data_IF_828711593155
#
_entry.id   IF_828711593155
#
_cell.length_a   1.000
_cell.length_b   1.000
_cell.length_c   1.000
_cell.angle_alpha   90.00
_cell.angle_beta   90.00
_cell.angle_gamma   90.00
#
_symmetry.space_group_name_H-M   'P 1'
#
loop_
_entity.id
_entity.type
_entity.pdbx_description
1 polymer ?
#
# COMPACT_ATOMS: atom_id res chain seq x y z
N UNK A 1 31.13 30.18 -28.95
CA UNK A 1 30.58 28.43 -29.37
C UNK A 1 30.61 27.96 -27.92
N UNK A 2 29.49 28.17 -27.27
CA UNK A 2 27.95 27.10 -27.30
C UNK A 2 29.21 26.04 -27.09
N UNK A 3 28.89 24.99 -25.71
CA UNK A 3 27.61 24.78 -24.85
C UNK A 3 27.83 23.84 -24.08
N UNK A 4 27.26 23.29 -22.97
CA UNK A 4 26.18 23.71 -21.97
C UNK A 4 26.13 23.19 -20.78
N UNK A 5 25.69 23.63 -19.82
CA UNK A 5 25.66 23.32 -18.64
C UNK A 5 24.41 22.26 -18.88
N UNK A 6 24.60 20.47 -18.55
CA UNK A 6 24.07 19.70 -18.44
C UNK A 6 23.57 19.28 -16.86
N UNK A 7 22.39 20.34 -16.12
CA UNK A 7 22.48 20.10 -15.03
C UNK A 7 20.92 18.27 -14.87
N UNK A 8 21.62 17.24 -14.36
CA UNK A 8 21.14 15.95 -14.37
C UNK A 8 19.72 16.42 -12.99
N UNK A 9 18.42 17.03 -13.66
CA UNK A 9 17.57 16.63 -12.61
C UNK A 9 17.16 15.19 -12.47
N UNK A 10 17.63 14.50 -11.57
CA UNK A 10 17.36 13.20 -11.34
C UNK A 10 16.06 12.94 -10.79
N UNK A 11 14.62 12.86 -10.85
CA UNK A 11 13.94 12.11 -10.18
C UNK A 11 13.75 12.41 -9.12
N UNK A 12 12.84 13.12 -8.06
CA UNK A 12 12.34 12.38 -7.53
C UNK A 12 10.78 11.27 -7.28
N UNK A 13 11.32 10.38 -7.40
CA UNK A 13 10.73 9.18 -7.87
C UNK A 13 11.40 7.45 -7.57
N UNK A 14 11.35 7.66 -6.04
CA UNK A 14 11.97 6.67 -5.07
C UNK A 14 11.15 5.50 -5.29
N UNK A 15 11.39 5.05 -6.65
CA UNK A 15 10.39 3.37 -6.83
C UNK A 15 11.37 2.28 -5.68
N UNK A 16 10.76 1.97 -4.73
CA UNK A 16 11.20 1.03 -4.15
C UNK A 16 11.31 -0.37 -5.24
N UNK A 17 12.14 -0.41 -5.20
CA UNK A 17 12.14 -1.98 -5.71
C UNK A 17 11.00 -2.84 -5.77
N UNK A 18 10.97 -3.47 -6.69
CA UNK A 18 9.85 -4.37 -6.86
C UNK A 18 10.55 -6.24 -6.44
N UNK A 19 9.66 -6.63 -5.07
CA UNK A 19 10.17 -7.34 -5.00
C UNK A 19 9.42 -8.92 -5.77
N UNK A 20 10.47 -9.94 -6.38
CA UNK A 20 10.20 -10.47 -6.90
C UNK A 20 8.94 -11.41 -7.28
N UNK A 21 8.35 -10.54 -8.59
CA UNK A 21 7.05 -11.06 -9.26
C UNK A 21 6.40 -12.43 -9.12
N UNK A 22 7.33 -13.59 -7.98
CA UNK A 22 7.08 -14.82 -8.22
C UNK A 22 6.50 -15.96 -7.22
N UNK A 23 5.95 -14.74 -6.33
CA UNK A 23 5.21 -14.98 -5.21
C UNK A 23 3.89 -14.56 -4.94
N UNK A 24 2.74 -15.58 -4.52
CA UNK A 24 1.41 -14.70 -4.38
C UNK A 24 1.68 -13.28 -3.97
N UNK A 25 0.16 -12.37 -4.35
CA UNK A 25 0.13 -11.52 -3.64
C UNK A 25 -1.32 -11.23 -2.98
N UNK A 26 -1.47 -10.30 -2.03
CA UNK A 26 -1.99 -9.92 -1.57
C UNK A 26 -2.51 -8.66 -1.47
N UNK A 27 -4.05 -8.35 -1.12
CA UNK A 27 -4.17 -7.18 -1.08
C UNK A 27 -5.40 -6.62 0.03
N UNK A 28 -4.76 -5.88 1.19
CA UNK A 28 -5.69 -4.80 1.59
C UNK A 28 -6.96 -4.64 1.49
N UNK A 29 -7.85 -4.64 1.42
CA UNK A 29 -9.26 -3.70 0.82
C UNK A 29 -9.78 -3.45 1.96
N UNK A 30 -9.99 -1.65 2.40
CA UNK A 30 -10.96 -0.76 3.20
C UNK A 30 -11.61 0.12 2.80
N UNK A 31 -12.61 0.86 3.87
CA UNK A 31 -13.50 1.81 3.07
C UNK A 31 -13.14 2.54 4.42
N UNK A 32 -12.35 3.30 4.29
CA UNK A 32 -12.25 4.45 5.37
C UNK A 32 -13.47 5.70 5.73
N UNK A 33 -13.37 5.80 6.90
CA UNK A 33 -14.84 7.19 7.14
C UNK A 33 -14.37 8.54 6.23
N UNK A 34 -13.35 8.34 6.12
CA UNK A 34 -12.78 9.49 5.10
C UNK A 34 -11.07 9.00 4.40
N UNK A 35 -11.27 9.98 3.69
CA UNK A 35 -10.14 9.59 3.03
C UNK A 35 -8.60 9.88 3.88
N UNK A 36 -8.73 10.93 4.05
CA UNK A 36 -7.68 11.13 5.55
C UNK A 36 -7.35 9.96 6.37
N UNK A 37 -8.47 9.30 7.23
CA UNK A 37 -8.08 7.93 8.40
C UNK A 37 -7.64 6.86 6.85
N UNK A 38 -7.96 7.30 5.87
CA UNK A 38 -7.25 5.94 5.12
C UNK A 38 -5.65 6.19 4.89
N UNK A 39 -5.47 7.31 4.18
CA UNK A 39 -3.93 7.18 4.53
C UNK A 39 -3.05 7.02 5.48
N UNK A 40 -3.52 8.40 6.77
CA UNK A 40 -3.47 7.58 8.03
C UNK A 40 -3.13 6.05 8.62
N UNK A 41 -3.76 5.24 8.02
CA UNK A 41 -4.04 4.13 7.93
C UNK A 41 -2.60 3.37 7.07
N UNK A 42 -2.34 3.73 5.73
CA UNK A 42 -1.53 3.65 4.83
C UNK A 42 -0.26 4.22 5.57
N UNK A 43 -0.12 5.31 5.89
CA UNK A 43 1.02 6.21 6.43
C UNK A 43 1.37 5.14 7.83
N UNK A 44 0.46 4.49 8.86
CA UNK A 44 1.06 3.84 9.96
C UNK A 44 1.65 2.07 9.61
N UNK A 45 1.37 1.91 7.98
CA UNK A 45 1.93 0.50 7.96
C UNK A 45 3.01 0.37 6.86
N UNK A 46 3.26 1.64 6.31
CA UNK A 46 4.21 1.80 5.06
C UNK A 46 5.37 2.23 5.94
N UNK A 47 5.35 3.21 7.30
CA UNK A 47 6.28 3.57 7.75
C UNK A 47 6.70 3.03 9.42
N UNK A 48 6.07 2.96 9.98
CA UNK A 48 5.73 2.06 11.60
C UNK A 48 5.98 0.16 11.73
N UNK A 49 4.91 0.12 10.36
CA UNK A 49 4.92 -1.61 10.54
C UNK A 49 6.65 -2.04 10.21
N UNK A 50 6.64 -3.36 11.35
CA UNK A 50 7.88 -4.42 11.08
C UNK A 50 7.45 -4.64 9.51
N UNK A 51 6.73 -4.90 9.45
CA UNK A 51 6.58 -5.84 8.02
C UNK A 51 6.21 -4.93 6.71
N UNK A 52 6.48 -3.43 6.90
CA UNK A 52 6.42 -2.51 5.57
C UNK A 52 7.10 -2.78 4.48
N UNK A 53 8.36 -3.74 4.59
CA UNK A 53 9.52 -3.93 3.64
C UNK A 53 8.21 -5.02 3.18
N UNK A 54 7.40 -5.69 3.07
CA UNK A 54 6.09 -6.45 2.64
C UNK A 54 5.05 -5.71 1.17
N UNK A 55 5.29 -4.11 2.09
CA UNK A 55 4.32 -3.38 0.96
C UNK A 55 4.77 -3.03 -0.28
N UNK A 56 4.26 -3.21 -1.46
CA UNK A 56 4.45 -2.72 -2.65
C UNK A 56 3.72 -1.39 -3.55
N UNK A 57 2.48 -1.57 -3.31
CA UNK A 57 2.11 -0.33 -3.28
C UNK A 57 0.60 -0.03 -2.52
N UNK A 58 0.41 1.38 -2.87
CA UNK A 58 -1.17 1.25 -2.12
C UNK A 58 -2.30 2.95 -2.73
N UNK A 59 -3.54 2.63 -2.73
CA UNK A 59 -4.08 3.67 -3.45
C UNK A 59 -5.78 3.60 -3.50
N UNK A 60 -6.37 4.26 -4.35
CA UNK A 60 -7.24 3.91 -4.25
C UNK A 60 -7.83 2.70 -5.73
N UNK A 61 -8.89 2.04 -4.98
CA UNK A 61 -9.33 1.07 -6.25
C UNK A 61 -9.85 1.22 -6.76
N UNK A 62 -10.66 2.31 -7.31
CA UNK A 62 -11.63 2.94 -8.38
C UNK A 62 -11.26 4.05 -8.04
N UNK A 63 -11.81 5.26 -9.29
CA UNK A 63 -11.36 6.34 -9.35
C UNK A 63 -12.80 6.78 -9.04
N UNK A 64 -13.65 7.17 -7.91
CA UNK A 64 -14.82 7.25 -7.21
C UNK A 64 -15.38 6.83 -6.13
N UNK A 65 -14.45 5.48 -6.08
CA UNK A 65 -14.65 4.53 -5.16
C UNK A 65 -13.98 5.36 -3.62
N UNK A 66 -14.46 4.82 -2.33
CA UNK A 66 -14.18 5.19 -0.94
C UNK A 66 -13.14 4.21 -0.66
N UNK A 67 -13.51 2.96 -1.54
CA UNK A 67 -12.55 1.95 -1.24
C UNK A 67 -10.79 2.22 -1.35
N UNK A 68 -9.71 2.16 -0.78
CA UNK A 68 -8.45 1.72 -0.67
C UNK A 68 -8.14 0.58 -0.11
N UNK A 69 -6.17 0.85 -1.42
CA UNK A 69 -6.10 -0.56 -0.50
C UNK A 69 -4.75 -0.64 -0.39
N UNK A 70 -3.94 -1.21 0.19
CA UNK A 70 -2.43 -1.87 0.34
C UNK A 70 -2.45 -3.19 -0.70
N UNK A 71 -1.57 -3.26 -1.44
CA UNK A 71 -0.64 -4.52 -2.41
C UNK A 71 0.41 -4.88 -1.27
N UNK A 72 0.69 -5.84 -0.93
CA UNK A 72 1.61 -6.56 -0.15
C UNK A 72 2.03 -7.91 -1.16
N UNK A 73 3.55 -8.05 -0.77
CA UNK A 73 3.93 -9.53 -1.02
C UNK A 73 3.58 -10.33 -0.25
N UNK A 74 3.41 -11.85 -1.01
CA UNK A 74 2.66 -12.89 -0.38
C UNK A 74 1.41 -12.80 0.15
N UNK A 75 0.72 -13.92 -0.16
CA UNK A 75 -0.76 -14.33 -0.32
C UNK A 75 -1.07 -13.88 1.24
N UNK A 76 -2.92 -13.64 1.28
CA UNK A 76 -3.39 -13.54 2.70
C UNK A 76 -3.06 -14.24 3.59
N UNK A 77 -3.41 -15.28 3.40
CA UNK A 77 -2.88 -16.91 4.48
C UNK A 77 -1.18 -16.75 5.45
N UNK A 78 -0.26 -16.92 4.00
CA UNK A 78 1.38 -16.61 4.40
C UNK A 78 1.57 -15.70 5.06
N UNK A 79 0.58 -14.48 4.90
CA UNK A 79 0.96 -12.87 5.59
C UNK A 79 -0.11 -12.59 6.61
N UNK A 80 -1.07 -14.02 7.30
CA UNK A 80 -1.41 -13.80 7.96
C UNK A 80 -1.12 -12.74 9.35
N UNK A 81 -0.19 -12.51 10.04
CA UNK A 81 0.43 -11.39 10.86
C UNK A 81 0.30 -10.29 10.45
N UNK A 82 0.81 -9.47 9.35
CA UNK A 82 0.57 -8.78 8.93
C UNK A 82 -0.85 -8.31 8.40
N UNK A 83 -1.88 -9.09 7.91
CA UNK A 83 -3.02 -8.59 8.06
C UNK A 83 -3.92 -8.59 9.51
N UNK A 84 -3.49 -9.00 10.25
CA UNK A 84 -3.80 -8.83 11.62
C UNK A 84 -3.21 -7.68 11.80
N UNK A 85 -2.48 -7.27 11.77
CA UNK A 85 -1.79 -5.53 12.31
C UNK A 85 -2.39 -5.07 11.40
N UNK A 86 -2.68 -5.31 10.26
CA UNK A 86 -3.29 -4.02 9.58
C UNK A 86 -4.76 -3.88 10.14
N UNK A 87 -5.65 -4.79 10.67
CA UNK A 87 -6.82 -4.56 11.07
C UNK A 87 -6.87 -4.37 12.37
N UNK A 88 -6.00 -4.38 13.09
CA UNK A 88 -5.50 -3.53 14.89
C UNK A 88 -5.65 -2.14 14.66
N UNK A 89 -4.58 -1.82 13.59
CA UNK A 89 -4.60 -0.36 13.08
C UNK A 89 -5.44 0.00 12.60
N UNK A 90 -6.45 -0.10 11.22
CA UNK A 90 -7.18 -0.11 11.10
C UNK A 90 -8.64 0.23 11.98
N UNK A 91 -8.89 -0.38 12.87
CA UNK A 91 -9.73 -0.26 14.22
C UNK A 91 -9.34 1.25 14.88
N UNK A 92 -7.89 1.36 15.55
CA UNK A 92 -7.58 2.31 16.16
C UNK A 92 -8.07 3.80 15.43
N UNK A 93 -8.06 3.25 13.79
CA UNK A 93 -8.86 4.80 13.42
C UNK A 93 -10.17 4.40 12.93
N UNK A 94 -11.34 3.37 13.50
CA UNK A 94 -12.36 3.67 13.06
C UNK A 94 -12.66 3.24 11.53
N UNK A 95 -12.04 1.87 11.52
CA UNK A 95 -12.11 1.46 9.86
C UNK A 95 -12.61 0.56 10.08
N UNK A 96 -13.87 -0.10 10.04
CA UNK A 96 -14.59 -1.32 10.81
C UNK A 96 -14.09 -2.47 9.42
N UNK A 97 -14.09 -2.38 8.15
CA UNK A 97 -14.03 -3.30 7.04
C UNK A 97 -12.57 -3.21 6.34
N UNK A 98 -11.27 -4.08 7.20
CA UNK A 98 -10.65 -4.79 6.52
C UNK A 98 -10.58 -5.83 5.90
N UNK A 99 -10.55 -5.83 4.53
CA UNK A 99 -10.71 -7.43 4.03
C UNK A 99 -9.32 -7.85 3.28
N UNK A 100 -8.99 -8.88 3.13
CA UNK A 100 -7.58 -9.29 2.63
C UNK A 100 -8.39 -10.25 1.35
N UNK A 101 -7.79 -10.13 0.17
CA UNK A 101 -7.80 -10.99 -1.11
C UNK A 101 -6.59 -11.12 -1.89
N UNK A 102 -6.74 -11.99 -2.85
CA UNK A 102 -5.71 -12.15 -3.93
C UNK A 102 -5.96 -12.09 -5.28
N UNK A 103 -6.69 -11.22 -5.52
CA UNK A 103 -7.00 -10.93 -6.75
C UNK A 103 -6.72 -9.10 -6.25
N UNK A 104 -6.46 -8.66 -7.62
CA UNK A 104 -6.16 -7.13 -7.75
C UNK A 104 -7.63 -6.86 -7.64
N UNK A 105 -7.66 -5.63 -6.92
CA UNK A 105 -8.70 -5.04 -6.49
C UNK A 105 -8.75 -3.93 -7.73
N UNK A 106 -7.74 -3.51 -8.63
CA UNK A 106 -7.60 -2.55 -9.88
C UNK A 106 -7.42 -3.50 -11.03
N UNK A 107 -8.40 -2.77 -12.30
CA UNK A 107 -8.30 -3.62 -12.96
C UNK A 107 -7.56 -2.68 -14.31
#
# INVERSE_FOLDING_TARGET
MAMGALALLAACGETRSPAPDGGGHGYLLFDPPSQQQGWELVDQLTTRSADKALIRTSGLADDGAKTMFIDFSGGCEAQAPFVAEARRAAQQLNIANVRCTETSPIS
#
